data_IF_903165517448
#
_entry.id   IF_903165517448
#
_cell.length_a   1.000
_cell.length_b   1.000
_cell.length_c   1.000
_cell.angle_alpha   90.00
_cell.angle_beta   90.00
_cell.angle_gamma   90.00
#
_symmetry.space_group_name_H-M   'P 1'
#
loop_
_entity.id
_entity.type
_entity.pdbx_description
1 polymer ?
#
# COMPACT_ATOMS: atom_id res chain seq x y z
N UNK A 1 -4.07 7.11 8.45
CA UNK A 1 -3.62 5.91 7.17
C UNK A 1 -2.56 6.10 7.49
N UNK A 2 -1.58 4.71 7.51
CA UNK A 2 -0.30 4.64 7.68
C UNK A 2 0.69 5.42 6.12
N UNK A 3 1.38 5.81 6.18
CA UNK A 3 2.37 6.47 5.10
C UNK A 3 3.59 5.49 5.28
N UNK A 4 4.38 5.03 3.87
CA UNK A 4 5.82 5.23 4.01
C UNK A 4 6.26 6.25 2.54
N UNK A 5 7.41 6.94 2.99
CA UNK A 5 8.38 7.65 2.00
C UNK A 5 9.29 7.09 1.58
N UNK A 6 9.28 7.06 -0.01
CA UNK A 6 10.35 6.36 -1.02
C UNK A 6 10.99 7.35 -1.49
N UNK A 7 12.40 7.90 -1.07
CA UNK A 7 13.38 8.12 -2.03
C UNK A 7 13.78 7.62 -2.72
N UNK A 8 14.31 8.08 -3.62
CA UNK A 8 15.17 7.91 -5.32
C UNK A 8 16.75 7.14 -4.56
N UNK A 9 16.94 6.99 -3.65
CA UNK A 9 18.28 6.57 -3.03
C UNK A 9 17.78 5.25 -2.04
N UNK A 10 16.20 4.96 -2.49
CA UNK A 10 16.45 3.46 -1.36
C UNK A 10 17.42 2.62 -2.02
N UNK A 11 16.90 1.65 -1.69
CA UNK A 11 17.63 0.06 -2.23
C UNK A 11 15.98 -0.84 -2.73
N UNK A 12 16.04 -0.42 -3.94
CA UNK A 12 14.70 -0.49 -4.56
C UNK A 12 13.96 -2.70 -4.32
N UNK A 13 15.16 -3.09 -4.95
CA UNK A 13 14.08 -4.44 -4.77
C UNK A 13 14.15 -5.23 -2.85
N UNK A 14 14.80 -4.01 -2.31
CA UNK A 14 14.71 -4.85 -0.98
C UNK A 14 13.46 -3.82 -0.20
N UNK A 15 13.01 -2.50 -0.60
CA UNK A 15 12.14 -1.47 -0.18
C UNK A 15 10.35 -2.08 -1.04
N UNK A 16 10.78 -2.34 -2.01
CA UNK A 16 9.48 -2.97 -3.37
C UNK A 16 9.11 -4.77 -2.17
N UNK A 17 9.63 -5.58 -2.02
CA UNK A 17 9.50 -6.81 -1.39
C UNK A 17 8.83 -6.54 -0.01
N UNK A 18 9.49 -5.66 1.14
CA UNK A 18 8.86 -5.06 2.50
C UNK A 18 7.73 -4.45 1.98
N UNK A 19 7.20 -3.43 1.33
CA UNK A 19 6.41 -2.92 1.10
C UNK A 19 5.32 -4.21 0.74
N UNK A 20 5.19 -4.63 -0.66
CA UNK A 20 4.61 -5.68 -1.13
C UNK A 20 3.58 -6.69 0.40
N UNK A 21 4.55 -7.26 1.32
CA UNK A 21 4.52 -7.89 2.66
C UNK A 21 3.85 -6.91 3.48
N UNK A 22 4.11 -5.78 3.62
CA UNK A 22 3.58 -4.95 4.60
C UNK A 22 2.13 -4.17 4.00
N UNK A 23 1.87 -4.28 2.96
CA UNK A 23 0.48 -4.27 2.18
C UNK A 23 -0.48 -5.02 1.80
N UNK A 24 0.34 -6.41 1.89
CA UNK A 24 -0.77 -7.35 1.94
C UNK A 24 -1.31 -8.49 2.65
N UNK A 25 0.45 -8.54 2.85
CA UNK A 25 0.06 -9.78 3.93
C UNK A 25 -1.03 -9.53 5.00
N UNK A 26 -1.78 -10.59 5.74
CA UNK A 26 -2.84 -11.04 6.30
C UNK A 26 -4.11 -10.18 5.30
N UNK A 27 -4.36 -9.99 4.04
CA UNK A 27 -5.03 -9.34 3.17
C UNK A 27 -4.94 -8.07 3.25
N UNK A 28 -4.16 -7.64 3.90
CA UNK A 28 -4.06 -5.84 4.36
C UNK A 28 -4.91 -5.68 5.31
N UNK A 29 -5.04 -6.55 6.39
CA UNK A 29 -6.27 -6.83 7.54
C UNK A 29 -5.24 -6.21 8.60
N UNK A 30 -4.69 -5.65 8.90
CA UNK A 30 -3.35 -5.08 9.86
C UNK A 30 -3.28 -3.76 10.43
N UNK A 31 -3.67 -3.37 12.08
CA UNK A 31 -3.69 -1.95 11.71
C UNK A 31 -2.18 -1.20 11.46
N UNK A 32 -1.18 -2.44 11.36
CA UNK A 32 0.37 -1.83 10.98
C UNK A 32 0.42 -1.98 9.35
N UNK A 33 -0.27 -2.20 8.69
CA UNK A 33 -0.22 -1.95 6.79
C UNK A 33 -0.26 -1.03 6.53
N UNK A 34 0.62 -1.51 5.17
CA UNK A 34 1.00 0.17 4.54
C UNK A 34 0.02 0.05 3.81
N UNK A 35 -0.65 0.40 3.67
CA UNK A 35 -1.78 1.26 2.85
C UNK A 35 -1.55 2.53 1.69
N UNK A 36 -0.76 3.33 1.90
CA UNK A 36 -0.23 4.34 1.63
C UNK A 36 1.64 4.77 0.83
N UNK A 37 1.50 5.23 0.26
CA UNK A 37 3.23 5.62 -0.18
C UNK A 37 3.06 6.65 -0.98
N UNK A 38 4.34 7.82 -0.45
CA UNK A 38 4.65 9.14 -0.89
C UNK A 38 5.93 8.15 -1.68
N UNK A 39 5.85 8.53 -2.99
CA UNK A 39 7.57 7.76 -4.01
C UNK A 39 7.46 9.27 -4.76
N UNK A 40 8.99 9.51 -4.38
CA UNK A 40 9.63 10.26 -5.10
C UNK A 40 9.46 10.13 -6.74
N UNK A 41 9.08 11.34 -7.56
CA UNK A 41 8.61 11.54 -8.79
C UNK A 41 10.34 10.42 -10.27
N UNK A 42 11.53 11.28 -9.41
CA UNK A 42 12.79 10.69 -10.18
C UNK A 42 12.51 9.02 -10.15
N UNK A 43 12.34 8.29 -9.06
CA UNK A 43 12.07 6.80 -9.60
C UNK A 43 10.99 6.14 -9.02
N UNK A 44 9.84 6.78 -9.62
CA UNK A 44 8.51 6.25 -9.29
C UNK A 44 8.37 5.49 -10.68
N UNK A 45 8.28 5.46 -12.01
CA UNK A 45 7.95 4.55 -12.85
C UNK A 45 8.88 3.26 -12.49
N UNK A 46 10.13 2.98 -12.69
CA UNK A 46 10.84 1.61 -12.16
C UNK A 46 10.66 1.30 -10.63
N UNK A 47 9.78 2.03 -9.89
CA UNK A 47 9.36 1.81 -8.47
C UNK A 47 8.25 0.85 -8.94
N UNK A 48 7.20 1.60 -9.92
CA UNK A 48 5.89 1.06 -10.19
C UNK A 48 6.19 -0.53 -10.79
N UNK A 49 6.14 -0.05 -11.41
CA UNK A 49 7.39 -1.31 -12.54
C UNK A 49 7.29 -2.90 -11.69
N UNK A 50 8.34 -2.55 -10.84
CA UNK A 50 8.74 -3.86 -10.09
C UNK A 50 7.48 -4.12 -8.79
N UNK A 51 7.07 -3.07 -8.37
CA UNK A 51 5.81 -3.28 -7.59
C UNK A 51 4.50 -4.08 -8.43
N UNK A 52 4.40 -4.01 -9.79
CA UNK A 52 3.62 -4.52 -10.29
C UNK A 52 3.77 -6.16 -10.53
N UNK A 53 5.54 -6.18 -10.90
CA UNK A 53 6.06 -7.90 -10.92
C UNK A 53 5.73 -8.23 -9.76
N UNK A 54 6.35 -8.04 -8.46
CA UNK A 54 6.05 -8.30 -7.34
C UNK A 54 5.06 -9.26 -6.77
N UNK A 55 3.95 -7.65 -7.04
CA UNK A 55 2.54 -7.68 -6.85
C UNK A 55 1.95 -9.37 -7.22
N UNK A 56 2.12 -9.64 -8.84
CA UNK A 56 1.44 -10.25 -10.00
C UNK A 56 1.87 -11.62 -9.12
N UNK A 57 2.64 -11.95 -8.60
CA UNK A 57 3.31 -13.14 -8.25
C UNK A 57 2.55 -13.94 -7.08
N UNK A 58 2.01 -13.18 -6.48
CA UNK A 58 1.63 -13.42 -4.68
C UNK A 58 0.87 -14.43 -4.97
N UNK A 59 0.71 -15.47 -4.83
CA UNK A 59 -0.33 -16.50 -4.60
C UNK A 59 -1.35 -16.69 -3.74
N UNK A 60 -2.85 -16.30 -4.48
CA UNK A 60 -4.11 -16.27 -3.36
C UNK A 60 -4.13 -17.50 -3.17
N UNK A 61 -4.98 -17.73 -1.87
CA UNK A 61 -5.30 -19.39 -1.19
C UNK A 61 -5.22 -19.37 0.11
N UNK A 62 -6.22 -20.65 0.12
CA UNK A 62 -6.49 -20.16 1.78
C UNK A 62 -5.60 -20.41 2.88
N UNK A 63 -5.57 -19.83 3.89
CA UNK A 63 -4.60 -19.06 4.84
C UNK A 63 -3.76 -20.12 5.97
N UNK A 64 -4.81 -21.51 5.42
CA UNK A 64 -3.76 -22.81 6.60
C UNK A 64 -2.67 -22.88 5.38
N UNK A 65 -2.78 -22.89 4.15
CA UNK A 65 -1.70 -23.70 3.07
C UNK A 65 -0.25 -22.42 3.12
N UNK A 66 0.45 -23.12 3.21
CA UNK A 66 2.14 -22.64 3.47
C UNK A 66 2.77 -21.87 2.55
N UNK A 67 1.96 -22.67 1.31
CA UNK A 67 2.37 -21.57 0.00
C UNK A 67 1.54 -20.59 -0.53
N UNK A 68 0.53 -19.64 0.30
CA UNK A 68 -0.23 -19.10 0.40
C UNK A 68 0.63 -17.86 0.89
N UNK A 69 0.40 -16.49 -0.28
CA UNK A 69 0.95 -15.08 0.27
C UNK A 69 -0.19 -14.28 0.65
N UNK A 70 -1.55 -14.43 0.34
CA UNK A 70 -2.38 -13.92 0.61
C UNK A 70 -3.47 -14.77 0.68
N UNK A 71 -3.92 -14.41 1.66
CA UNK A 71 -5.64 -15.06 2.53
C UNK A 71 -6.67 -14.45 1.77
N UNK A 72 -7.87 -15.17 2.24
CA UNK A 72 -9.38 -14.21 1.91
C UNK A 72 -9.30 -12.96 3.33
N UNK A 73 -9.97 -11.92 2.72
CA UNK A 73 -10.86 -11.27 3.63
C UNK A 73 -11.80 -11.95 5.05
N UNK A 74 -11.87 -11.10 5.82
CA UNK A 74 -12.52 -11.53 7.05
C UNK A 74 -13.92 -12.22 7.02
N UNK A 75 -14.46 -11.49 5.88
CA UNK A 75 -15.92 -11.43 5.68
C UNK A 75 -16.59 -11.46 4.61
N UNK A 76 -17.91 -12.12 3.88
CA UNK A 76 -18.45 -11.25 2.46
C UNK A 76 -18.77 -9.97 2.43
N UNK A 77 -19.50 -9.45 3.89
CA UNK A 77 -19.22 -8.01 3.78
C UNK A 77 -18.61 -7.25 3.68
N UNK A 78 -17.25 -7.58 4.56
CA UNK A 78 -15.94 -7.00 4.62
C UNK A 78 -15.27 -6.75 3.04
N UNK A 79 -15.72 -7.95 2.18
CA UNK A 79 -15.39 -8.12 0.76
C UNK A 79 -16.15 -7.22 -0.23
N UNK A 80 -17.31 -6.70 0.27
CA UNK A 80 -18.16 -6.14 -0.43
C UNK A 80 -17.49 -4.38 -0.37
N UNK A 81 -17.17 -3.99 1.54
CA UNK A 81 -16.80 -3.48 1.51
C UNK A 81 -15.09 -2.49 0.77
N UNK A 82 -14.39 -3.66 0.89
CA UNK A 82 -12.82 -3.72 0.17
C UNK A 82 -13.58 -3.03 -1.47
N UNK A 83 -14.10 -3.92 -2.10
CA UNK A 83 -14.59 -4.13 -3.57
C UNK A 83 -15.49 -2.73 -3.73
N UNK A 84 -16.44 -1.70 -2.77
CA UNK A 84 -16.64 -0.51 -3.14
C UNK A 84 -15.82 0.57 -2.96
N UNK A 85 -14.73 0.13 -1.85
CA UNK A 85 -13.59 1.56 -1.71
C UNK A 85 -12.86 1.40 -3.37
N UNK A 86 -12.74 0.28 -3.92
CA UNK A 86 -12.01 0.24 -4.99
C UNK A 86 -12.85 0.92 -6.11
N UNK A 87 -13.91 0.59 -6.32
CA UNK A 87 -14.94 1.65 -7.26
C UNK A 87 -14.64 2.67 -6.86
N UNK A 88 -15.02 3.40 -5.67
CA UNK A 88 -14.55 4.78 -5.02
C UNK A 88 -13.66 5.27 -5.75
N UNK A 89 -12.34 4.40 -5.32
CA UNK A 89 -10.65 5.23 -5.88
C UNK A 89 -10.73 5.39 -7.66
N UNK A 90 -11.96 4.25 -7.91
CA UNK A 90 -11.80 4.33 -9.62
C UNK A 90 -12.70 5.29 -10.62
N UNK A 91 -13.83 6.19 -9.36
CA UNK A 91 -14.51 6.82 -9.87
C UNK A 91 -13.92 8.06 -9.39
N UNK A 92 -13.14 8.67 -8.48
CA UNK A 92 -12.30 9.73 -7.82
C UNK A 92 -11.23 9.88 -8.83
N UNK A 93 -11.00 8.92 -10.02
CA UNK A 93 -10.00 9.36 -11.19
C UNK A 93 -8.78 8.95 -10.62
N UNK A 94 -8.39 8.36 -9.69
CA UNK A 94 -7.12 7.13 -9.27
C UNK A 94 -7.06 6.42 -10.62
N UNK A 95 -5.20 5.86 -10.56
CA UNK A 95 -5.16 5.28 -11.30
C UNK A 95 -4.96 4.05 -11.20
N UNK A 96 -5.95 3.28 -11.55
CA UNK A 96 -6.28 1.69 -11.46
C UNK A 96 -5.34 0.58 -12.08
N UNK A 97 -4.21 0.26 -11.56
CA UNK A 97 -2.60 -0.55 -12.61
C UNK A 97 -2.63 -1.39 -11.89
N UNK A 98 -3.74 -2.45 -10.98
CA UNK A 98 -3.63 -4.00 -10.74
C UNK A 98 -5.18 -3.54 -9.84
N UNK A 99 -6.26 -4.48 -10.66
CA UNK A 99 -7.71 -4.58 -10.10
C UNK A 99 -7.15 -6.16 -9.67
N UNK A 100 -7.60 -6.50 -8.19
CA UNK A 100 -7.75 -7.35 -6.97
C UNK A 100 -9.30 -7.89 -7.31
N UNK A 101 -10.26 -7.73 -7.55
CA UNK A 101 -11.78 -7.79 -7.93
C UNK A 101 -11.44 -9.07 -8.62
N UNK A 102 -12.55 -9.88 -8.31
CA UNK A 102 -12.94 -11.16 -8.50
C UNK A 102 -12.09 -11.93 -8.89
N UNK A 103 -10.73 -12.18 -7.68
CA UNK A 103 -10.09 -13.11 -7.74
C UNK A 103 -11.09 -14.37 -7.03
N UNK A 104 -10.29 -15.50 -8.12
CA UNK A 104 -10.99 -16.77 -6.99
C UNK A 104 -9.87 -17.69 -7.01
N UNK A 105 -10.16 -18.88 -6.15
CA UNK A 105 -9.48 -19.95 -5.73
C UNK A 105 -9.79 -21.46 -6.01
N UNK A 106 -8.98 -21.87 -6.77
CA UNK A 106 -9.88 -23.49 -7.10
C UNK A 106 -10.14 -24.58 -5.55
N UNK A 107 -11.84 -24.81 -6.09
CA UNK A 107 -12.30 -25.66 -4.45
C UNK A 107 -12.17 -24.71 -3.45
N UNK A 108 -12.25 -23.52 -3.52
CA UNK A 108 -12.51 -22.62 -2.55
C UNK A 108 -13.55 -21.34 -2.89
N UNK A 109 -14.23 -21.54 -3.93
CA UNK A 109 -15.06 -20.21 -4.88
C UNK A 109 -15.89 -19.72 -3.82
N UNK A 110 -16.34 -20.01 -2.81
CA UNK A 110 -17.00 -19.59 -2.05
C UNK A 110 -16.44 -18.55 -1.05
N UNK A 111 -14.96 -18.66 -1.13
CA UNK A 111 -13.95 -18.05 -0.46
C UNK A 111 -14.15 -16.07 -0.62
N UNK A 112 -13.78 -15.55 0.52
CA UNK A 112 -13.60 -14.20 0.40
C UNK A 112 -12.76 -13.81 -0.26
N UNK A 113 -11.90 -14.00 -1.29
CA UNK A 113 -10.80 -13.55 -1.71
C UNK A 113 -10.91 -12.08 -3.06
N UNK A 114 -9.73 -11.62 -2.40
CA UNK A 114 -9.76 -10.47 -3.17
C UNK A 114 -7.87 -10.37 -3.01
N UNK A 115 -7.65 -10.00 -4.86
CA UNK A 115 -6.46 -10.07 -4.95
C UNK A 115 -5.88 -8.69 -4.70
N UNK A 116 -4.68 -8.54 -4.86
CA UNK A 116 -3.94 -7.28 -4.47
C UNK A 116 -4.16 -6.41 -5.84
N UNK A 117 -4.45 -4.79 -4.53
CA UNK A 117 -4.97 -3.72 -5.51
C UNK A 117 -4.57 -2.84 -5.49
N UNK A 118 -3.52 -2.26 -6.67
CA UNK A 118 -2.76 -0.77 -6.64
C UNK A 118 -3.40 0.52 -7.50
N UNK A 119 -3.32 1.65 -7.09
CA UNK A 119 -3.94 2.36 -7.42
C UNK A 119 -2.25 3.41 -7.51
N UNK A 120 -2.34 4.05 -8.35
CA UNK A 120 -1.21 5.08 -9.17
C UNK A 120 -1.88 6.75 -9.14
N UNK A 121 -1.07 7.32 -9.02
CA UNK A 121 -1.72 9.03 -8.92
C UNK A 121 -2.69 9.48 -8.32
N UNK A 122 -2.60 8.54 -7.26
CA UNK A 122 -3.54 9.20 -5.89
C UNK A 122 -3.48 10.70 -5.59
N UNK A 123 -4.29 11.21 -5.34
CA UNK A 123 -4.07 12.46 -5.16
C UNK A 123 -4.68 12.92 -3.66
N UNK A 124 -4.11 14.22 -2.99
CA UNK A 124 -4.54 14.33 -1.64
C UNK A 124 -6.23 14.65 -1.12
N UNK A 125 -6.64 15.01 -2.12
CA UNK A 125 -8.21 14.82 -2.57
C UNK A 125 -8.90 13.61 -2.09
N UNK A 126 -8.20 13.05 -2.98
CA UNK A 126 -9.53 11.53 -2.89
C UNK A 126 -9.64 10.80 -2.05
N UNK A 127 -10.67 10.69 -1.34
CA UNK A 127 -10.80 9.38 -0.16
C UNK A 127 -10.32 8.49 -0.39
N UNK A 128 -9.78 7.28 -1.32
CA UNK A 128 -9.43 6.15 -0.80
C UNK A 128 -7.69 6.52 -0.75
N UNK A 129 -7.05 7.78 -1.00
CA UNK A 129 -5.82 8.15 -0.32
C UNK A 129 -5.63 8.32 1.15
N UNK A 130 -6.85 9.00 1.24
CA UNK A 130 -7.74 9.00 2.70
C UNK A 130 -7.66 8.22 4.01
N UNK A 131 -8.85 7.45 3.68
CA UNK A 131 -9.46 6.94 4.67
C UNK A 131 -8.43 5.42 4.84
N UNK A 132 -9.32 4.51 5.88
CA UNK A 132 -8.11 3.26 5.85
C UNK A 132 -9.69 2.09 5.30
N UNK A 133 -8.77 1.50 4.42
CA UNK A 133 -9.52 0.63 3.63
C UNK A 133 -9.75 -0.95 4.23
N UNK A 134 -8.77 -0.96 5.01
CA UNK A 134 -9.06 -1.97 5.92
C UNK A 134 -8.88 -3.77 4.86
N UNK A 135 -7.85 -3.73 3.87
CA UNK A 135 -8.10 -4.83 2.73
C UNK A 135 -6.98 -5.00 1.36
N UNK A 136 -6.08 -5.69 0.83
CA UNK A 136 -5.65 -5.80 -0.20
C UNK A 136 -5.45 -4.43 -1.14
N UNK A 137 -5.59 -3.46 -0.86
CA UNK A 137 -5.19 -1.90 -1.76
C UNK A 137 -4.10 -1.10 -1.24
N UNK A 138 -3.14 -0.65 -2.36
CA UNK A 138 -2.14 0.28 -1.95
C UNK A 138 -2.61 1.31 -2.75
N UNK A 139 -2.31 2.38 -2.07
CA UNK A 139 -2.20 3.78 -2.90
C UNK A 139 -0.99 4.51 -2.81
N UNK A 140 -0.97 5.08 -4.41
CA UNK A 140 0.61 5.35 -4.43
C UNK A 140 0.49 7.10 -5.00
N UNK A 141 1.24 7.86 -4.06
CA UNK A 141 1.06 9.88 -4.14
C UNK A 141 2.55 9.45 -5.00
N UNK A 142 2.34 10.39 -5.86
CA UNK A 142 4.06 10.62 -6.41
C UNK A 142 4.70 12.24 -5.62
N UNK A 143 5.12 12.13 -5.28
CA UNK A 143 6.14 13.64 -4.12
C UNK A 143 7.36 14.05 -5.29
N UNK A 144 7.65 14.84 -5.14
CA UNK A 144 8.71 15.86 -5.94
C UNK A 144 10.18 15.42 -4.63
N UNK A 145 9.92 15.52 -3.44
CA UNK A 145 11.05 15.41 -2.95
C UNK A 145 10.22 15.24 -1.42
N UNK A 146 11.57 14.71 -0.39
CA UNK A 146 11.52 14.59 0.59
C UNK A 146 10.17 15.32 1.87
N UNK A 147 10.53 17.16 1.23
CA UNK A 147 9.83 17.79 2.18
C UNK A 147 8.24 17.44 1.77
N UNK A 148 7.68 17.39 0.81
CA UNK A 148 6.52 17.25 0.10
C UNK A 148 5.79 15.95 0.35
N UNK A 149 6.62 14.39 0.65
CA UNK A 149 6.66 13.41 1.20
C UNK A 149 5.98 13.46 2.62
N UNK A 150 6.65 14.18 2.89
CA UNK A 150 6.95 14.19 4.46
C UNK A 150 5.64 15.15 5.11
N UNK A 151 5.48 16.12 4.46
CA UNK A 151 4.23 16.92 4.17
C UNK A 151 2.61 16.55 4.27
N UNK A 152 2.44 15.87 3.20
CA UNK A 152 1.74 15.11 2.79
C UNK A 152 1.18 14.02 3.85
N UNK A 153 2.32 13.24 4.36
CA UNK A 153 2.33 12.25 5.51
C UNK A 153 1.54 12.37 7.16
N UNK A 154 2.21 14.15 7.30
CA UNK A 154 1.76 14.65 8.05
C UNK A 154 0.32 15.42 7.95
N UNK A 155 0.08 16.02 7.27
CA UNK A 155 -1.11 16.10 6.83
C UNK A 155 -2.67 15.11 7.00
N UNK A 156 -2.20 13.83 6.90
CA UNK A 156 -3.64 12.53 6.99
C UNK A 156 -4.02 12.90 8.05
N UNK A 157 -5.07 12.44 8.89
CA UNK A 157 -5.93 12.74 10.25
C UNK A 157 -5.30 11.73 10.91
N UNK A 158 -5.14 10.44 10.29
CA UNK A 158 -4.87 9.05 11.39
C UNK A 158 -3.10 9.11 10.73
N UNK A 159 -2.35 9.35 12.09
CA UNK A 159 -1.03 8.63 11.96
C UNK A 159 -0.57 7.36 13.00
N UNK A 160 -0.77 6.34 12.89
CA UNK A 160 -0.47 5.10 13.47
C UNK A 160 0.77 5.11 13.55
N UNK A 161 1.57 4.44 11.93
CA UNK A 161 2.99 4.17 11.79
C UNK A 161 3.08 5.04 10.43
N UNK A 162 4.64 5.51 10.46
CA UNK A 162 5.09 5.91 9.28
C UNK A 162 6.34 5.50 9.06
N UNK A 163 6.90 5.56 7.85
CA UNK A 163 8.03 4.43 7.04
C UNK A 163 8.92 5.29 6.15
N UNK A 164 10.09 5.54 6.36
CA UNK A 164 10.83 5.78 5.37
C UNK A 164 11.53 4.69 5.03
N UNK A 165 12.03 4.70 3.65
CA UNK A 165 13.17 3.83 2.54
C UNK A 165 13.82 4.93 1.65
N UNK A 166 14.76 5.08 2.63
CA UNK A 166 16.38 5.94 2.45
C UNK A 166 17.73 5.21 2.60
N UNK A 167 18.57 5.83 1.56
CA UNK A 167 20.36 4.96 2.29
C UNK A 167 20.68 6.45 2.49
N UNK A 168 20.26 7.64 2.99
CA UNK A 168 20.65 8.87 3.49
C UNK A 168 20.64 8.57 5.45
N UNK A 169 21.57 9.07 5.67
CA UNK A 169 21.29 9.34 7.32
C UNK A 169 21.15 10.16 7.12
N UNK A 170 21.02 11.25 6.94
CA UNK A 170 19.98 12.39 6.75
C UNK A 170 18.69 12.28 7.17
N UNK A 171 18.54 12.13 5.58
CA UNK A 171 16.51 11.63 5.42
C UNK A 171 15.77 10.99 6.87
N UNK A 172 17.15 9.83 7.02
CA UNK A 172 16.64 9.02 8.36
C UNK A 172 16.29 9.74 9.33
N UNK A 173 17.55 10.51 9.91
CA UNK A 173 16.81 11.52 11.34
C UNK A 173 16.01 12.38 11.24
N UNK A 174 16.31 13.39 10.16
CA UNK A 174 15.30 13.93 9.96
C UNK A 174 13.63 13.45 9.68
N UNK A 175 13.42 12.48 9.15
CA UNK A 175 12.61 11.72 9.35
C UNK A 175 11.84 11.50 10.62
N UNK A 176 12.80 10.67 11.28
CA UNK A 176 12.57 10.28 12.81
C UNK A 176 12.07 11.40 13.36
N UNK A 177 13.13 12.42 13.38
CA UNK A 177 12.36 14.06 13.99
C UNK A 177 11.06 14.47 13.96
N UNK A 178 10.89 14.46 12.30
CA UNK A 178 9.53 15.57 11.96
C UNK A 178 8.23 14.58 11.62
N UNK A 179 8.08 13.60 11.59
CA UNK A 179 6.97 12.41 11.01
C UNK A 179 5.99 12.52 12.37
N UNK A 180 5.00 12.75 12.17
CA UNK A 180 3.89 12.83 13.57
C UNK A 180 3.11 11.29 13.41
N UNK A 181 3.93 10.43 13.22
CA UNK A 181 3.32 8.67 13.37
C UNK A 181 3.86 8.27 14.55
N UNK A 182 3.08 7.34 15.15
CA UNK A 182 2.84 6.80 16.26
C UNK A 182 4.34 5.99 16.68
N UNK A 183 4.31 4.89 15.58
CA UNK A 183 5.54 4.49 15.10
C UNK A 183 6.27 4.84 13.92
N UNK A 184 7.74 4.51 14.43
CA UNK A 184 8.46 4.97 13.38
C UNK A 184 9.17 4.05 12.47
N UNK A 185 9.56 3.94 11.41
CA UNK A 185 10.15 2.74 11.05
C UNK A 185 11.08 3.83 10.04
N UNK A 186 12.60 2.85 9.83
CA UNK A 186 13.86 3.39 9.11
C UNK A 186 14.28 2.21 8.04
#
# INVERSE_FOLDING_TARGET
KNHALVLDDCMLERTVRGIVNSAFGCAGERCMALPALCVQESIADRFVEKLLEISKELKIGPAYDKTTDLGPVVTESHKKHVEGWIQKGVDEGAKLILDGRGATVSGFENGFYIGPTIFDHVTEDMEIGQQEVFGPVLCIKRVKDFEEGLRMMNDNEFANGSVIYTSSGYYSREFARRTDGGMVGI
#
